data_IF_480659843982
#
_entry.id   IF_480659843982
#
_cell.length_a   1.000
_cell.length_b   1.000
_cell.length_c   1.000
_cell.angle_alpha   90.00
_cell.angle_beta   90.00
_cell.angle_gamma   90.00
#
_symmetry.space_group_name_H-M   'P 1'
#
loop_
_entity.id
_entity.type
_entity.pdbx_description
1 polymer ?
#
# COMPACT_ATOMS: atom_id res chain seq x y z
N UNK A 1 1.28 11.61 -1.55
CA UNK A 1 1.40 10.20 -0.80
C UNK A 1 1.90 9.32 -1.13
N UNK A 2 3.05 8.93 -0.40
CA UNK A 2 4.17 7.57 -1.01
C UNK A 2 3.25 6.14 0.80
N UNK A 3 3.06 5.22 -0.02
CA UNK A 3 3.07 3.73 0.81
C UNK A 3 4.36 3.48 0.39
N UNK A 4 4.87 2.33 1.54
CA UNK A 4 5.68 1.52 1.31
C UNK A 4 5.19 0.21 2.11
N UNK A 5 5.09 -0.96 1.54
CA UNK A 5 4.45 -2.29 2.03
C UNK A 5 4.91 -3.84 1.26
N UNK A 6 4.82 -4.61 2.41
CA UNK A 6 5.71 -5.64 1.96
C UNK A 6 4.21 -6.67 1.59
N UNK A 7 4.53 -6.79 -0.08
CA UNK A 7 3.70 -7.92 -0.58
C UNK A 7 3.32 -9.27 -0.05
N UNK A 8 2.61 -10.20 -0.63
CA UNK A 8 2.15 -11.49 -0.67
C UNK A 8 3.73 -12.70 -1.02
N UNK A 9 4.20 -12.07 -1.30
CA UNK A 9 5.55 -12.62 -2.25
C UNK A 9 6.87 -12.29 -0.61
N UNK A 10 6.57 -11.33 0.05
CA UNK A 10 7.86 -11.21 0.80
C UNK A 10 8.66 -9.91 0.32
N UNK A 11 7.92 -9.17 -0.79
CA UNK A 11 8.54 -8.14 -1.24
C UNK A 11 7.94 -6.47 -0.60
N UNK A 12 9.10 -6.00 -0.27
CA UNK A 12 9.20 -4.69 -0.34
C UNK A 12 8.49 -3.77 -1.12
N UNK A 13 7.34 -3.10 -1.39
CA UNK A 13 6.78 -2.42 -2.34
C UNK A 13 6.85 -0.81 -2.33
N UNK A 14 7.10 -0.02 -2.75
CA UNK A 14 7.06 1.66 -2.27
C UNK A 14 6.56 1.71 -3.65
N UNK A 15 5.31 2.70 -3.83
CA UNK A 15 4.72 3.30 -4.48
C UNK A 15 3.98 4.54 -4.39
N UNK A 16 4.35 5.37 -5.36
CA UNK A 16 3.65 6.65 -5.29
C UNK A 16 2.27 6.95 -5.61
N UNK A 17 1.12 7.76 -4.75
CA UNK A 17 0.02 7.78 -5.49
C UNK A 17 -0.30 9.86 -5.41
N UNK A 18 -0.41 10.36 -6.68
CA UNK A 18 -1.03 11.43 -7.02
C UNK A 18 -2.03 11.75 -6.62
N UNK A 19 -2.86 10.88 -6.69
CA UNK A 19 -4.46 10.97 -5.93
C UNK A 19 -4.65 10.27 -4.30
N UNK A 20 -5.72 10.82 -3.92
CA UNK A 20 -5.90 10.18 -2.91
C UNK A 20 -6.87 8.52 -3.20
N UNK A 21 -7.72 8.85 -4.00
CA UNK A 21 -8.38 7.59 -4.76
C UNK A 21 -7.76 6.71 -4.62
N UNK A 22 -6.10 6.18 -5.55
CA UNK A 22 -5.80 5.36 -6.35
C UNK A 22 -5.16 4.87 -4.71
N UNK A 23 -4.43 5.70 -3.57
CA UNK A 23 -4.15 5.01 -2.17
C UNK A 23 -5.30 4.34 -1.68
N UNK A 24 -6.83 4.61 -1.88
CA UNK A 24 -7.83 4.11 -1.15
C UNK A 24 -7.85 2.94 -1.61
N UNK A 25 -7.50 2.49 -3.05
CA UNK A 25 -8.02 0.99 -3.85
C UNK A 25 -6.62 0.49 -3.59
N UNK A 26 -5.61 0.74 -3.35
CA UNK A 26 -4.65 0.35 -2.93
C UNK A 26 -4.71 -0.81 -1.30
N UNK A 27 -4.85 -0.03 -0.32
CA UNK A 27 -5.54 0.16 1.05
C UNK A 27 -6.53 -1.40 1.38
N UNK A 28 -7.81 -1.48 0.11
CA UNK A 28 -8.35 -1.74 0.30
C UNK A 28 -7.59 -3.40 -0.08
N UNK A 29 -7.10 -3.55 -1.43
CA UNK A 29 -5.97 -4.62 -1.96
C UNK A 29 -4.98 -5.25 -0.83
N UNK A 30 -4.49 -4.43 -0.14
CA UNK A 30 -3.66 -4.56 0.86
C UNK A 30 -4.61 -5.37 1.94
N UNK A 31 -5.14 -4.99 2.51
CA UNK A 31 -6.54 -5.85 3.56
C UNK A 31 -7.06 -6.90 3.26
N UNK A 32 -7.11 -7.18 1.71
CA UNK A 32 -7.49 -8.29 1.44
C UNK A 32 -6.68 -9.29 1.31
N UNK A 33 -5.51 -8.80 0.85
CA UNK A 33 -4.15 -9.22 1.09
C UNK A 33 -3.35 -9.61 2.54
N UNK A 34 -4.44 -9.39 3.50
CA UNK A 34 -3.39 -9.26 4.77
C UNK A 34 -2.21 -8.68 5.08
N UNK A 35 -2.18 -7.74 4.45
CA UNK A 35 -0.95 -6.93 4.55
C UNK A 35 -1.09 -5.60 5.60
N UNK A 36 -0.47 -5.66 6.63
CA UNK A 36 -0.50 -5.18 7.85
C UNK A 36 0.44 -4.30 8.19
N UNK A 37 1.61 -4.92 7.39
CA UNK A 37 3.10 -3.72 7.21
C UNK A 37 3.14 -2.97 6.58
N UNK A 38 2.05 -2.09 5.73
CA UNK A 38 1.57 -0.80 5.13
C UNK A 38 1.77 0.31 5.82
N UNK A 39 2.84 1.08 5.81
CA UNK A 39 3.28 2.42 6.04
C UNK A 39 3.43 3.04 4.93
N UNK A 40 2.32 4.10 5.55
CA UNK A 40 1.50 5.59 4.22
C UNK A 40 2.21 7.01 5.03
N UNK A 41 2.99 7.32 4.44
CA UNK A 41 3.10 8.84 4.52
C UNK A 41 2.48 9.82 3.34
N UNK A 42 2.15 11.07 4.09
CA UNK A 42 1.34 12.05 2.92
C UNK A 42 2.19 12.65 1.93
#
# INVERSE_FOLDING_TARGET
MKVTYTNKEGKKVEQTFANEEEGKKLKEKLKAQKVTDAKWEW
#
